data_IF_900276145332
#
_entry.id   IF_900276145332
#
_cell.length_a   1.000
_cell.length_b   1.000
_cell.length_c   1.000
_cell.angle_alpha   90.00
_cell.angle_beta   90.00
_cell.angle_gamma   90.00
#
_symmetry.space_group_name_H-M   'P 1'
#
loop_
_entity.id
_entity.type
_entity.pdbx_description
1 polymer ?
#
# COMPACT_ATOMS: atom_id res chain seq x y z
N UNK A 1 -7.87 -15.45 -21.73
CA UNK A 1 -7.97 -14.09 -20.94
C UNK A 1 -8.24 -14.42 -19.10
N UNK A 2 -9.41 -15.64 -19.15
CA UNK A 2 -10.05 -15.29 -17.62
C UNK A 2 -8.48 -15.85 -17.29
N UNK A 3 -7.41 -17.06 -17.19
CA UNK A 3 -6.05 -17.15 -16.24
C UNK A 3 -5.97 -15.64 -15.71
N UNK A 4 -5.27 -15.06 -16.58
CA UNK A 4 -4.30 -13.77 -16.16
C UNK A 4 -5.87 -12.82 -15.03
N UNK A 5 -6.82 -12.75 -15.35
CA UNK A 5 -7.51 -12.16 -14.60
C UNK A 5 -7.91 -12.63 -12.74
N UNK A 6 -8.10 -14.07 -13.29
CA UNK A 6 -8.08 -14.66 -11.77
C UNK A 6 -6.60 -14.46 -10.84
N UNK A 7 -5.44 -15.25 -11.27
CA UNK A 7 -4.30 -14.78 -11.02
C UNK A 7 -3.69 -13.33 -10.35
N UNK A 8 -4.44 -12.14 -10.64
CA UNK A 8 -4.46 -10.66 -10.34
C UNK A 8 -5.30 -10.65 -8.99
N UNK A 9 -6.55 -11.07 -9.34
CA UNK A 9 -7.42 -10.71 -8.33
C UNK A 9 -7.42 -11.59 -6.92
N UNK A 10 -6.41 -12.65 -7.01
CA UNK A 10 -5.89 -13.73 -6.05
C UNK A 10 -4.52 -12.35 -5.20
N UNK A 11 -3.92 -11.40 -6.43
CA UNK A 11 -2.97 -10.61 -5.90
C UNK A 11 -3.43 -9.75 -5.03
N UNK A 12 -4.48 -9.28 -5.63
CA UNK A 12 -5.49 -7.99 -4.80
C UNK A 12 -6.10 -8.35 -3.88
N UNK A 13 -6.67 -9.65 -3.60
CA UNK A 13 -7.21 -10.29 -1.99
C UNK A 13 -5.90 -10.47 -0.78
N UNK A 14 -4.75 -10.98 -1.50
CA UNK A 14 -3.64 -11.03 -0.80
C UNK A 14 -3.14 -9.86 -0.27
N UNK A 15 -3.05 -8.88 -1.09
CA UNK A 15 -2.47 -7.72 -0.91
C UNK A 15 -3.22 -6.90 -0.07
N UNK A 16 -4.76 -7.25 0.02
CA UNK A 16 -5.57 -6.44 0.81
C UNK A 16 -5.81 -7.25 2.03
N UNK A 17 -5.79 -8.58 2.10
CA UNK A 17 -5.45 -9.27 3.52
C UNK A 17 -4.81 -9.36 4.32
N UNK A 18 -3.29 -8.83 3.97
CA UNK A 18 -2.05 -8.23 4.60
C UNK A 18 -2.08 -6.95 4.65
N UNK A 19 -2.74 -5.70 3.92
CA UNK A 19 -2.80 -4.70 4.28
C UNK A 19 -3.73 -4.59 5.70
N UNK A 20 -4.73 -4.96 5.85
CA UNK A 20 -6.08 -5.44 7.21
C UNK A 20 -5.07 -5.73 7.97
N UNK A 21 -4.55 -6.86 7.89
CA UNK A 21 -3.48 -7.57 8.85
C UNK A 21 -2.64 -6.53 9.80
N UNK A 22 -1.79 -5.79 8.55
CA UNK A 22 -0.94 -4.96 9.09
C UNK A 22 -1.67 -4.13 9.66
N UNK A 23 -2.77 -3.36 9.18
CA UNK A 23 -3.27 -1.81 9.92
C UNK A 23 -3.71 -2.91 11.36
N UNK A 24 -4.44 -3.23 11.91
CA UNK A 24 -4.79 -4.39 12.79
C UNK A 24 -3.22 -4.24 13.62
N UNK A 25 -2.42 -4.74 13.25
CA UNK A 25 -1.16 -4.73 13.81
C UNK A 25 0.01 -3.30 14.40
N UNK A 26 0.13 -3.10 12.67
CA UNK A 26 0.71 -1.82 13.30
C UNK A 26 0.04 -0.34 13.60
N UNK A 27 -1.08 -0.16 13.34
CA UNK A 27 -2.49 0.78 13.94
C UNK A 27 -3.41 0.66 14.93
N UNK A 28 -3.98 -0.24 14.79
CA UNK A 28 -5.06 -0.67 15.97
C UNK A 28 -4.58 -1.04 17.37
N UNK A 29 -3.68 -2.19 17.20
CA UNK A 29 -2.97 -2.63 18.46
C UNK A 29 -2.42 -1.59 18.92
N UNK A 30 -1.43 -0.84 18.60
CA UNK A 30 -0.58 0.37 19.12
C UNK A 30 -2.15 1.59 19.87
N UNK A 31 -2.79 1.70 19.07
CA UNK A 31 -3.70 2.55 19.47
C UNK A 31 -4.31 2.47 20.62
N UNK A 32 -4.40 0.87 20.79
CA UNK A 32 -5.18 -0.01 22.06
C UNK A 32 -4.35 0.28 23.09
N UNK A 33 -2.71 0.11 23.21
CA UNK A 33 -1.94 0.21 23.85
C UNK A 33 -1.62 1.30 24.64
N UNK A 34 -1.41 2.37 23.60
CA UNK A 34 -0.88 3.73 24.14
C UNK A 34 -1.69 4.91 23.72
N UNK A 35 -2.94 4.27 23.73
CA UNK A 35 -4.12 5.57 23.36
C UNK A 35 -4.38 5.80 22.13
N UNK A 36 -5.51 6.52 21.78
CA UNK A 36 -5.60 7.24 20.15
C UNK A 36 -5.00 8.50 19.91
N UNK A 37 -4.20 9.06 20.13
CA UNK A 37 -3.46 10.20 20.23
C UNK A 37 -2.16 9.96 19.44
N UNK A 38 -1.73 9.01 19.50
CA UNK A 38 0.03 8.47 19.18
C UNK A 38 -0.23 8.76 18.01
N UNK A 39 1.08 9.49 17.59
CA UNK A 39 1.55 9.95 15.77
C UNK A 39 2.13 9.02 15.54
N UNK A 40 3.16 7.57 16.01
CA UNK A 40 3.92 7.00 15.51
C UNK A 40 3.26 5.78 14.79
N UNK A 41 1.75 5.29 14.80
CA UNK A 41 0.87 4.07 14.58
C UNK A 41 1.06 4.16 12.93
N UNK A 42 1.20 2.80 12.00
CA UNK A 42 1.09 3.33 11.24
C UNK A 42 -0.15 4.19 10.32
N UNK A 43 -0.39 4.97 9.06
CA UNK A 43 -0.94 5.63 8.41
C UNK A 43 -1.94 5.06 7.61
N UNK A 44 -3.09 4.76 8.33
CA UNK A 44 -4.24 3.99 7.73
C UNK A 44 -4.50 4.85 6.27
N UNK A 45 -4.37 5.96 6.02
CA UNK A 45 -4.46 6.67 5.06
C UNK A 45 -3.35 6.28 3.57
N UNK A 46 -2.23 6.17 4.46
CA UNK A 46 -1.13 6.13 2.80
C UNK A 46 -1.25 4.58 2.84
N UNK A 47 -1.30 3.52 3.41
CA UNK A 47 -1.82 2.36 3.40
C UNK A 47 -2.80 1.83 2.39
N UNK A 48 -3.71 2.54 2.63
CA UNK A 48 -4.98 2.09 2.23
C UNK A 48 -4.87 2.90 0.91
N UNK A 49 -4.54 4.04 0.78
CA UNK A 49 -4.21 4.84 -0.45
C UNK A 49 -3.43 4.44 -1.55
N UNK A 50 -2.17 3.55 -1.14
CA UNK A 50 -1.25 2.56 -1.60
C UNK A 50 -2.12 1.02 -2.10
N UNK A 51 -3.10 0.40 -1.77
CA UNK A 51 -3.76 -0.46 -1.62
C UNK A 51 -4.38 0.01 -2.90
N UNK A 52 -5.56 1.20 -2.87
CA UNK A 52 -6.48 1.86 -3.72
C UNK A 52 -5.69 1.66 -4.99
N UNK A 53 -4.63 2.87 -4.77
CA UNK A 53 -3.80 2.77 -6.31
C UNK A 53 -3.01 1.47 -6.65
N UNK A 54 -2.75 0.59 -6.27
CA UNK A 54 -2.43 -0.81 -6.66
C UNK A 54 -3.50 -1.49 -7.15
N UNK A 55 -5.09 -1.41 -6.59
CA UNK A 55 -6.10 -1.98 -7.59
C UNK A 55 -6.64 -1.21 -8.69
N UNK A 56 -5.64 -0.06 -8.87
CA UNK A 56 -6.19 0.69 -10.00
C UNK A 56 -4.97 0.55 -11.04
N UNK A 57 -4.00 0.04 -10.72
CA UNK A 57 -2.81 -0.41 -10.96
C UNK A 57 -2.96 -1.41 -11.91
N UNK A 58 -4.11 -2.64 -11.65
CA UNK A 58 -4.63 -3.36 -12.85
C UNK A 58 -5.20 -3.07 -14.03
N UNK A 59 -6.19 -1.75 -14.22
CA UNK A 59 -6.45 -0.99 -15.18
C UNK A 59 -6.00 -0.61 -16.34
N UNK A 60 -4.65 0.15 -15.50
CA UNK A 60 -3.45 1.03 -15.92
C UNK A 60 -2.54 -0.15 -16.71
N UNK A 61 -2.19 -1.43 -16.30
CA UNK A 61 -1.27 -2.17 -16.61
C UNK A 61 -1.70 -2.87 -18.24
N UNK A 62 -2.44 -2.73 -18.78
CA UNK A 62 -3.80 -3.45 -19.68
C UNK A 62 -2.85 -2.25 -21.22
N UNK A 63 -2.47 -0.98 -20.99
CA UNK A 63 -2.02 -0.42 -21.35
C UNK A 63 -0.97 0.27 -21.20
N UNK A 64 0.40 -0.42 -21.85
CA UNK A 64 1.65 0.12 -21.29
C UNK A 64 2.27 1.18 -21.13
N UNK A 65 1.53 2.40 -22.14
CA UNK A 65 1.95 3.57 -21.95
C UNK A 65 1.48 4.67 -21.21
N UNK A 66 0.17 3.70 -21.12
CA UNK A 66 0.08 4.44 -19.23
C UNK A 66 0.16 4.34 -17.78
N UNK A 67 1.35 3.22 -18.34
CA UNK A 67 2.03 2.85 -16.87
C UNK A 67 3.17 3.91 -16.21
N UNK A 68 4.04 4.68 -16.77
CA UNK A 68 4.99 5.70 -16.75
C UNK A 68 3.79 6.85 -15.57
N UNK A 69 2.87 7.03 -16.83
CA UNK A 69 2.11 8.56 -16.28
C UNK A 69 1.18 8.15 -15.17
N UNK A 70 1.10 7.38 -14.98
CA UNK A 70 0.07 7.03 -13.86
C UNK A 70 0.86 6.26 -12.70
N UNK A 71 2.41 6.00 -12.39
CA UNK A 71 3.50 6.03 -11.81
C UNK A 71 3.58 7.40 -10.83
N UNK A 72 4.00 8.24 -12.30
CA UNK A 72 4.02 9.98 -11.27
C UNK A 72 2.94 10.45 -10.76
N UNK A 73 1.86 10.16 -11.21
CA UNK A 73 0.20 10.33 -10.81
C UNK A 73 0.27 9.76 -9.23
N UNK A 74 0.50 8.51 -9.13
CA UNK A 74 0.14 7.74 -7.72
C UNK A 74 0.96 8.01 -6.91
N UNK A 75 2.67 8.40 -7.80
CA UNK A 75 3.53 9.04 -6.57
C UNK A 75 3.35 10.62 -5.86
N UNK A 76 2.49 10.71 -7.07
CA UNK A 76 2.25 12.39 -6.76
C UNK A 76 0.86 12.76 -5.49
N UNK A 77 -0.32 11.81 -5.78
CA UNK A 77 -1.14 11.66 -4.84
C UNK A 77 -0.41 10.84 -3.56
N UNK A 78 0.41 10.26 -3.33
CA UNK A 78 0.77 9.98 -2.10
C UNK A 78 1.64 10.84 -1.02
N UNK A 79 2.50 11.72 -2.06
CA UNK A 79 2.91 12.70 -1.45
C UNK A 79 2.06 13.95 -0.95
N UNK A 80 1.07 14.05 -1.70
CA UNK A 80 -0.04 14.75 -0.79
C UNK A 80 -0.73 14.39 -0.05
N UNK A 81 -0.89 12.91 0.57
CA UNK A 81 -1.42 12.88 1.17
C UNK A 81 -0.53 12.82 2.65
N UNK A 82 0.68 12.64 2.31
CA UNK A 82 1.24 12.37 3.12
C UNK A 82 1.94 13.82 3.54
N UNK A 83 1.45 15.08 3.07
CA UNK A 83 1.61 16.52 3.13
C UNK A 83 0.97 16.79 3.72
N UNK A 84 -0.59 16.24 3.64
CA UNK A 84 -1.81 16.73 4.56
C UNK A 84 -1.50 16.14 5.81
N UNK A 85 -1.03 14.90 5.71
CA UNK A 85 -1.38 14.27 7.10
C UNK A 85 -0.12 15.19 8.49
N UNK A 86 0.95 15.39 7.79
CA UNK A 86 1.72 16.53 8.40
C UNK A 86 1.08 17.62 8.72
N UNK A 87 0.73 18.39 7.95
CA UNK A 87 0.11 19.54 7.94
C UNK A 87 -1.13 19.25 9.43
N UNK A 88 -1.95 18.44 9.54
CA UNK A 88 -2.92 18.33 10.15
C UNK A 88 -2.66 17.73 11.58
N UNK A 89 -1.23 17.19 11.72
CA UNK A 89 -0.40 16.76 13.22
C UNK A 89 -0.73 15.23 13.22
N UNK A 90 -1.58 14.86 12.53
CA UNK A 90 -1.96 13.55 12.60
C UNK A 90 -1.15 12.25 12.39
N UNK A 91 -0.25 12.68 12.15
CA UNK A 91 1.12 11.77 12.35
C UNK A 91 2.28 12.22 12.08
N UNK A 92 3.45 11.77 12.78
CA UNK A 92 4.71 11.82 12.66
C UNK A 92 5.25 11.36 11.05
N UNK A 93 6.76 11.59 11.26
CA UNK A 93 7.41 10.93 9.97
C UNK A 93 7.40 9.49 10.25
N UNK A 94 7.48 9.13 11.35
CA UNK A 94 7.77 7.53 11.17
C UNK A 94 6.19 7.03 11.17
N UNK A 95 5.46 7.34 11.64
CA UNK A 95 3.51 6.38 11.50
C UNK A 95 3.48 6.91 9.97
N UNK A 96 3.86 7.90 9.01
CA UNK A 96 3.76 7.82 7.50
C UNK A 96 4.45 7.05 6.81
N UNK A 97 6.40 6.93 7.43
CA UNK A 97 6.90 5.65 6.89
C UNK A 97 6.40 4.47 7.15
N UNK A 98 5.79 3.84 8.11
CA UNK A 98 5.28 2.70 8.65
C UNK A 98 3.83 2.31 7.85
N UNK A 99 3.23 3.14 7.23
CA UNK A 99 2.39 3.26 6.74
C UNK A 99 2.32 3.02 4.84
N UNK A 100 3.60 3.31 4.73
CA UNK A 100 4.10 3.52 3.59
C UNK A 100 5.01 2.22 2.90
N UNK A 101 5.45 2.02 4.04
CA UNK A 101 6.23 0.24 3.65
C UNK A 101 5.20 -0.50 4.23
N UNK A 102 4.53 -0.82 4.96
CA UNK A 102 2.95 -1.65 4.82
C UNK A 102 2.34 -1.61 3.51
N UNK A 103 2.00 -1.00 2.69
CA UNK A 103 1.77 -0.81 1.77
C UNK A 103 2.51 -0.99 0.90
N UNK A 104 3.70 -1.54 0.77
CA UNK A 104 4.36 -1.54 -0.59
C UNK A 104 4.82 -3.20 -0.30
N UNK A 105 4.99 -3.52 1.42
CA UNK A 105 5.18 -4.77 1.86
C UNK A 105 3.46 -5.56 1.81
N UNK A 106 2.73 -4.78 1.55
CA UNK A 106 1.18 -5.85 1.24
C UNK A 106 1.68 -6.37 -0.21
N UNK A 107 1.86 -5.42 -1.48
CA UNK A 107 2.11 -5.75 -2.66
C UNK A 107 3.20 -6.37 -2.87
N UNK A 108 4.28 -6.07 -2.24
CA UNK A 108 5.73 -7.44 -2.72
C UNK A 108 5.29 -8.37 -2.13
N UNK A 109 4.53 -8.98 -1.04
CA UNK A 109 4.28 -10.62 -0.74
C UNK A 109 3.32 -10.63 -1.24
N UNK A 110 2.46 -10.06 -2.27
CA UNK A 110 1.58 -10.78 -2.61
C UNK A 110 1.92 -11.32 -4.11
N UNK A 111 3.34 -10.13 -4.53
CA UNK A 111 3.91 -11.19 -5.98
C UNK A 111 5.21 -11.64 -5.62
N UNK A 112 5.26 -12.43 -4.56
CA UNK A 112 6.70 -12.99 -3.60
C UNK A 112 6.90 -14.02 -4.99
N UNK A 113 6.09 -14.82 -5.63
CA UNK A 113 6.66 -16.05 -6.32
C UNK A 113 6.67 -15.60 -7.34
N UNK A 114 6.10 -14.00 -7.86
CA UNK A 114 6.91 -13.82 -9.92
C UNK A 114 8.40 -13.23 -9.31
N UNK A 115 8.80 -12.78 -8.08
CA UNK A 115 9.77 -11.70 -8.06
C UNK A 115 11.10 -12.96 -7.66
N UNK A 116 10.73 -14.08 -6.86
CA UNK A 116 11.39 -14.99 -6.24
C UNK A 116 11.64 -15.67 -7.69
N UNK A 117 10.92 -16.44 -8.52
CA UNK A 117 11.13 -16.66 -9.92
C UNK A 117 12.48 -15.83 -10.70
N UNK A 118 12.44 -14.34 -10.32
CA UNK A 118 13.47 -13.67 -11.71
C UNK A 118 14.63 -13.41 -10.91
N UNK A 119 14.62 -13.60 -9.56
CA UNK A 119 15.88 -13.94 -9.17
C UNK A 119 16.55 -15.00 -8.63
N UNK A 120 16.00 -16.16 -8.93
CA UNK A 120 16.12 -17.65 -9.28
C UNK A 120 16.78 -17.07 -10.85
N UNK A 121 18.26 -17.30 -10.98
CA UNK A 121 18.60 -17.26 -12.21
C UNK A 121 19.19 -18.76 -12.37
#
# INVERSE_FOLDING_TARGET
MEHRAREHWHHILIAGTITVAGLLLFKYIPMWIWGNDILFDASGHMSLAIFALYVMWFFIDQNKKWRIPYFFFATLILAIIAIHRIITNAHNDVGLLLGLALGMLAIGISHWKEVKKRLEF
#
